data_IF_684701418887
#
_entry.id   IF_684701418887
#
_cell.length_a   1.000
_cell.length_b   1.000
_cell.length_c   1.000
_cell.angle_alpha   90.00
_cell.angle_beta   90.00
_cell.angle_gamma   90.00
#
_symmetry.space_group_name_H-M   'P 1'
#
loop_
_entity.id
_entity.type
_entity.pdbx_description
1 polymer ?
#
# COMPACT_ATOMS: atom_id res chain seq x y z
N UNK A 1 9.39 7.31 3.87
CA UNK A 1 9.50 5.66 4.35
C UNK A 1 10.72 5.10 3.80
N UNK A 2 10.98 4.70 4.48
CA UNK A 2 12.60 3.77 4.59
C UNK A 2 11.59 2.29 4.19
N UNK A 3 12.66 1.39 3.53
CA UNK A 3 12.34 0.19 2.65
C UNK A 3 11.68 -0.67 3.72
N UNK A 4 12.38 -0.79 4.78
CA UNK A 4 11.81 -1.97 5.78
C UNK A 4 10.14 -1.32 6.08
N UNK A 5 10.07 -0.16 6.31
CA UNK A 5 7.88 0.33 6.64
C UNK A 5 7.59 0.16 5.40
N UNK A 6 8.07 0.30 4.17
CA UNK A 6 7.43 -0.47 2.99
C UNK A 6 7.13 -1.16 2.73
N UNK A 7 8.30 -2.14 3.00
CA UNK A 7 7.87 -3.68 3.17
C UNK A 7 6.67 -3.83 3.74
N UNK A 8 6.64 -3.40 5.29
CA UNK A 8 5.43 -3.96 6.28
C UNK A 8 4.27 -3.67 5.38
N UNK A 9 4.25 -2.38 5.19
CA UNK A 9 2.79 -1.75 4.74
C UNK A 9 2.67 -2.34 3.33
N UNK A 10 3.36 -2.96 2.71
CA UNK A 10 2.74 -4.21 1.82
C UNK A 10 2.26 -5.14 1.90
N UNK A 11 2.93 -5.58 3.12
CA UNK A 11 2.43 -6.85 3.58
C UNK A 11 1.32 -6.76 4.10
N UNK A 12 1.09 -5.73 5.18
CA UNK A 12 -0.37 -5.44 5.51
C UNK A 12 -1.56 -5.37 4.55
N UNK A 13 -1.31 -4.56 3.57
CA UNK A 13 -2.22 -4.68 2.74
C UNK A 13 -2.76 -6.31 1.33
N UNK A 14 -1.20 -6.78 1.65
CA UNK A 14 -1.73 -8.18 0.86
C UNK A 14 -2.12 -9.00 2.02
N UNK A 15 -2.01 -8.98 3.19
CA UNK A 15 -2.66 -9.54 4.58
C UNK A 15 -4.40 -9.04 4.33
N UNK A 16 -4.54 -7.41 4.32
CA UNK A 16 -5.82 -7.00 4.29
C UNK A 16 -6.38 -7.47 3.18
N UNK A 17 -5.93 -7.93 2.09
CA UNK A 17 -6.50 -8.48 0.42
C UNK A 17 -7.08 -9.56 0.51
N UNK A 18 -6.34 -10.72 1.14
CA UNK A 18 -6.34 -12.35 1.07
C UNK A 18 -7.75 -12.07 2.29
N UNK A 19 -7.42 -11.50 3.39
CA UNK A 19 -8.73 -11.61 4.75
C UNK A 19 -10.06 -10.64 3.57
N UNK A 20 -9.84 -9.98 3.15
CA UNK A 20 -11.15 -9.71 2.29
C UNK A 20 -12.07 -10.65 1.26
N UNK A 21 -10.75 -11.11 0.60
CA UNK A 21 -10.76 -12.51 -0.53
C UNK A 21 -11.86 -13.81 0.72
N UNK A 22 -11.57 -14.20 1.71
CA UNK A 22 -11.67 -15.05 2.49
C UNK A 22 -13.28 -14.35 2.94
N UNK A 23 -13.49 -13.42 3.36
CA UNK A 23 -14.41 -12.45 4.05
C UNK A 23 -15.12 -11.37 3.54
N UNK A 24 -15.98 -11.07 2.77
CA UNK A 24 -15.99 -10.16 1.94
C UNK A 24 -16.87 -9.17 3.18
N UNK A 25 -16.37 -8.64 4.25
CA UNK A 25 -16.63 -7.79 5.30
C UNK A 25 -16.42 -6.57 4.81
N UNK A 26 -17.05 -5.57 5.14
CA UNK A 26 -17.11 -4.17 4.73
C UNK A 26 -15.73 -3.13 5.20
N UNK A 27 -15.60 -3.61 6.74
CA UNK A 27 -14.26 -2.90 7.22
C UNK A 27 -13.53 -3.82 6.73
N UNK A 28 -13.19 -5.11 6.65
CA UNK A 28 -12.38 -5.35 6.02
C UNK A 28 -11.83 -4.70 4.65
N UNK A 29 -12.63 -4.37 3.53
CA UNK A 29 -12.84 -3.64 2.38
C UNK A 29 -12.20 -2.59 2.62
N UNK A 30 -12.94 -1.53 3.38
CA UNK A 30 -12.42 -0.36 3.75
C UNK A 30 -10.72 -0.02 4.67
N UNK A 31 -10.75 -0.99 5.32
CA UNK A 31 -8.96 -1.33 5.56
C UNK A 31 -8.26 -1.78 4.54
N UNK A 32 -8.86 -2.55 4.10
CA UNK A 32 -7.82 -2.73 2.69
C UNK A 32 -7.71 -1.49 1.44
N UNK A 33 -8.23 -0.99 1.27
CA UNK A 33 -8.18 0.29 0.66
C UNK A 33 -7.91 1.11 0.83
N UNK A 34 -7.75 1.61 2.23
CA UNK A 34 -6.78 2.40 2.80
C UNK A 34 -5.41 1.91 2.98
N UNK A 35 -5.32 1.01 2.75
CA UNK A 35 -3.35 0.42 2.91
C UNK A 35 -3.15 0.47 1.55
N UNK A 36 -4.39 -0.04 0.61
CA UNK A 36 -4.28 0.53 -1.20
C UNK A 36 -3.72 1.90 -1.05
N UNK A 37 -4.44 2.93 -0.95
CA UNK A 37 -4.12 4.28 -1.40
C UNK A 37 -2.67 4.49 -0.27
N UNK A 38 -2.40 4.33 0.78
CA UNK A 38 -1.20 3.97 1.05
C UNK A 38 0.13 4.22 0.40
N UNK A 39 -0.19 2.35 -0.16
CA UNK A 39 0.79 2.13 -0.99
C UNK A 39 1.49 2.89 -2.05
N UNK A 40 -0.26 3.14 -2.59
CA UNK A 40 -0.14 3.89 -3.97
C UNK A 40 0.25 5.39 -3.89
N UNK A 41 0.33 5.90 -2.71
CA UNK A 41 1.03 7.16 -2.56
C UNK A 41 2.43 7.16 -2.07
N UNK A 42 3.14 5.95 -1.44
CA UNK A 42 4.39 6.09 -1.40
C UNK A 42 4.93 5.71 -2.86
N UNK A 43 4.19 5.00 -4.00
CA UNK A 43 4.94 4.59 -5.08
C UNK A 43 4.87 6.15 -5.46
N UNK A 44 3.95 6.37 -6.03
CA UNK A 44 4.10 7.97 -6.72
C UNK A 44 4.84 9.18 -6.14
N UNK A 45 5.14 9.13 -4.56
CA UNK A 45 6.29 9.98 -4.34
C UNK A 45 7.30 9.49 -4.68
N UNK A 46 7.91 8.20 -4.27
CA UNK A 46 9.15 7.68 -5.10
C UNK A 46 9.17 7.97 -6.90
N UNK A 47 8.58 7.58 -7.21
CA UNK A 47 7.76 8.26 -8.92
C UNK A 47 8.23 9.17 -9.02
N UNK A 48 7.78 10.31 -8.37
CA UNK A 48 8.36 11.69 -8.39
C UNK A 48 9.98 12.24 -8.29
N UNK A 49 10.34 11.24 -7.09
CA UNK A 49 12.00 11.81 -6.77
C UNK A 49 12.74 11.24 -7.60
N UNK A 50 12.27 10.14 -8.28
CA UNK A 50 12.85 9.42 -9.36
C UNK A 50 12.98 10.36 -10.66
N UNK A 51 12.02 11.13 -10.75
CA UNK A 51 11.69 11.18 -12.20
C UNK A 51 12.61 12.75 -12.35
N UNK A 52 12.26 13.85 -11.09
CA UNK A 52 13.30 14.83 -10.63
C UNK A 52 14.48 14.07 -10.53
N UNK A 53 15.15 13.49 -9.94
CA UNK A 53 16.41 13.37 -10.00
C UNK A 53 17.06 12.30 -11.30
N UNK A 54 16.55 11.76 -11.66
CA UNK A 54 16.54 11.02 -12.80
C UNK A 54 17.15 11.25 -14.44
N UNK A 55 17.37 12.79 -14.31
CA UNK A 55 17.47 13.60 -15.49
C UNK A 55 18.79 13.53 -15.72
#
# INVERSE_FOLDING_TARGET
MNHKEFFYLVVQMRSAQKAYFMNHDRHVFMACRKLENQVDAEIERVRQVLNDGGV
#
